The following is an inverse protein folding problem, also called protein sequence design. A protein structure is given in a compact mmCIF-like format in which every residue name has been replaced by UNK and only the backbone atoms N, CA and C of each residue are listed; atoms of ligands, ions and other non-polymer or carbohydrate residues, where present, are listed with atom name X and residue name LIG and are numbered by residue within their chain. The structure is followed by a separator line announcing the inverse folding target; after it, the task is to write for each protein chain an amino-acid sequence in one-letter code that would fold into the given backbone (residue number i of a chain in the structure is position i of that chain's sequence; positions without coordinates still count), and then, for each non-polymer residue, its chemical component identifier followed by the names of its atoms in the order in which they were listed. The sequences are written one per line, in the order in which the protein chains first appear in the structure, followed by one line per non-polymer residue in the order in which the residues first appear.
data_IF_575104077142
#
_entry.id   IF_575104077142
#
_cell.length_a   1.000
_cell.length_b   1.000
_cell.length_c   1.000
_cell.angle_alpha   90.00
_cell.angle_beta   90.00
_cell.angle_gamma   90.00
#
_symmetry.space_group_name_H-M   'P 1'
#
loop_
_entity.id
_entity.type
_entity.pdbx_description
1 polymer ?
#
# COMPACT_ATOMS: atom_id res chain seq x y z
N UNK A 1 15.02 -22.29 -23.66
CA UNK A 1 13.46 -22.50 -22.77
C UNK A 1 13.54 -21.25 -22.28
N UNK A 2 13.31 -20.18 -22.38
CA UNK A 2 12.90 -19.27 -21.55
C UNK A 2 11.77 -19.12 -20.99
N UNK A 3 11.65 -19.76 -19.56
CA UNK A 3 11.06 -19.96 -18.72
C UNK A 3 10.34 -18.96 -17.78
N UNK A 4 10.57 -17.53 -17.55
CA UNK A 4 10.50 -16.73 -16.98
C UNK A 4 9.15 -15.45 -17.53
N UNK A 5 8.96 -15.73 -18.85
CA UNK A 5 7.73 -15.11 -18.89
C UNK A 5 8.21 -13.32 -19.51
N UNK A 6 9.68 -13.14 -19.06
CA UNK A 6 9.98 -11.72 -18.87
C UNK A 6 10.23 -11.26 -20.55
N UNK A 7 9.43 -9.91 -21.06
CA UNK A 7 9.02 -8.91 -22.18
C UNK A 7 10.85 -8.68 -22.23
N UNK A 8 10.65 -8.19 -23.65
CA UNK A 8 12.05 -7.99 -24.52
C UNK A 8 12.66 -6.17 -23.76
N UNK A 9 11.76 -5.96 -23.08
CA UNK A 9 12.30 -4.61 -21.78
C UNK A 9 12.31 -4.51 -20.70
N UNK A 10 12.40 -6.01 -20.10
CA UNK A 10 12.14 -5.86 -18.72
C UNK A 10 13.13 -6.74 -18.74
N UNK A 11 13.93 -6.62 -17.54
CA UNK A 11 14.93 -7.08 -16.77
C UNK A 11 14.12 -8.18 -15.57
N UNK A 12 14.88 -8.51 -14.71
CA UNK A 12 14.64 -9.79 -13.78
C UNK A 12 16.21 -10.01 -12.61
N UNK A 13 15.46 -9.85 -11.44
CA UNK A 13 16.23 -10.76 -10.44
C UNK A 13 15.51 -11.78 -9.75
N UNK A 14 16.11 -12.59 -9.69
CA UNK A 14 15.77 -13.51 -8.81
C UNK A 14 16.29 -14.08 -7.71
N UNK A 15 15.51 -13.40 -6.28
CA UNK A 15 15.76 -13.78 -4.89
C UNK A 15 15.22 -14.90 -4.27
N UNK A 16 16.79 -15.57 -3.91
CA UNK A 16 16.70 -16.36 -2.98
C UNK A 16 15.91 -16.40 -1.23
N UNK A 17 15.31 -16.75 -0.68
CA UNK A 17 15.54 -16.54 0.74
C UNK A 17 16.00 -17.86 1.43
N UNK A 18 17.52 -17.72 2.51
CA UNK A 18 17.51 -18.94 3.04
C UNK A 18 17.48 -18.74 4.76
N UNK A 19 16.99 -19.83 5.12
CA UNK A 19 17.17 -20.28 6.68
C UNK A 19 18.84 -19.90 6.92
N UNK A 20 19.63 -18.77 7.64
CA UNK A 20 20.01 -18.27 8.34
C UNK A 20 21.02 -19.57 8.65
N UNK A 21 20.32 -20.29 9.85
CA UNK A 21 21.40 -20.86 10.78
C UNK A 21 21.29 -22.52 9.86
N UNK A 22 20.31 -22.82 8.88
CA UNK A 22 20.73 -24.40 8.41
C UNK A 22 20.81 -24.25 6.30
N UNK A 23 21.06 -23.00 6.24
CA UNK A 23 21.13 -22.81 4.94
C UNK A 23 20.00 -23.42 4.20
N UNK A 24 19.18 -23.60 4.25
CA UNK A 24 18.26 -24.14 3.73
C UNK A 24 17.42 -23.14 3.07
N UNK A 25 17.07 -23.02 1.46
CA UNK A 25 16.06 -22.76 0.68
C UNK A 25 14.49 -22.66 1.52
N UNK A 26 14.21 -21.74 1.70
CA UNK A 26 12.71 -21.41 2.14
C UNK A 26 11.85 -21.31 0.74
N UNK A 27 12.20 -20.13 -0.10
CA UNK A 27 11.63 -19.97 -0.97
C UNK A 27 12.20 -18.94 -1.87
N UNK A 28 11.59 -18.78 -2.99
CA UNK A 28 12.34 -18.02 -4.21
C UNK A 28 11.18 -16.91 -4.68
N UNK A 29 11.57 -15.81 -5.21
CA UNK A 29 11.02 -15.08 -5.29
C UNK A 29 11.35 -13.78 -6.73
N UNK A 30 10.51 -14.12 -8.17
CA UNK A 30 11.82 -13.31 -8.97
C UNK A 30 11.08 -11.52 -9.05
N UNK A 31 11.59 -10.45 -8.96
CA UNK A 31 11.60 -9.27 -8.92
C UNK A 31 11.68 -8.92 -10.73
N UNK A 32 10.52 -8.27 -11.08
CA UNK A 32 10.88 -7.27 -12.61
C UNK A 32 10.86 -6.25 -12.59
N UNK A 33 11.27 -5.39 -13.78
CA UNK A 33 11.25 -3.84 -13.82
C UNK A 33 11.83 -3.58 -15.28
N UNK A 34 11.40 -2.37 -15.97
CA UNK A 34 12.09 -1.82 -16.74
C UNK A 34 13.51 -1.43 -16.94
N UNK A 35 13.91 -2.00 -18.35
CA UNK A 35 15.38 -2.19 -18.35
C UNK A 35 16.12 -0.56 -18.01
N UNK A 36 17.31 -0.32 -17.26
CA UNK A 36 17.60 0.81 -16.63
C UNK A 36 16.99 1.65 -15.56
N UNK A 37 16.43 0.68 -15.06
CA UNK A 37 15.59 1.24 -14.10
C UNK A 37 16.53 0.23 -12.26
N UNK A 38 16.44 1.37 -11.43
CA UNK A 38 16.77 0.45 -10.21
C UNK A 38 16.07 -0.17 -9.26
N UNK A 39 16.03 -1.42 -8.87
CA UNK A 39 16.22 -1.80 -8.03
C UNK A 39 16.67 -2.18 -6.30
N UNK A 40 16.55 -2.15 -5.02
CA UNK A 40 16.62 -3.05 -3.89
C UNK A 40 15.96 -3.74 -3.09
N UNK A 41 16.57 -4.86 -3.42
CA UNK A 41 15.88 -5.89 -2.20
C UNK A 41 16.19 -6.05 -1.01
N UNK A 42 16.44 -5.03 -0.37
CA UNK A 42 17.33 -5.10 0.99
C UNK A 42 16.35 -5.01 1.44
N UNK A 43 14.80 -4.55 1.63
CA UNK A 43 13.95 -4.45 1.98
C UNK A 43 12.69 -5.20 2.02
N UNK A 44 12.51 -6.01 0.84
CA UNK A 44 11.79 -7.34 0.54
C UNK A 44 11.96 -8.28 0.95
N UNK A 45 12.91 -8.66 1.63
CA UNK A 45 13.18 -9.62 2.66
C UNK A 45 12.35 -9.44 4.48
N UNK A 46 12.74 -8.14 4.72
CA UNK A 46 12.29 -7.83 6.14
C UNK A 46 10.42 -8.07 6.34
N UNK A 47 10.15 -8.71 6.59
CA UNK A 47 8.60 -9.50 6.98
C UNK A 47 8.42 -9.33 8.39
N UNK A 48 6.95 -9.26 8.11
CA UNK A 48 6.35 -9.20 9.51
C UNK A 48 7.49 -10.50 10.43
N UNK A 49 7.10 -11.81 9.92
CA UNK A 49 7.71 -12.94 10.56
C UNK A 49 9.02 -13.65 10.13
N UNK A 50 10.19 -12.18 9.67
CA UNK A 50 11.34 -12.34 9.80
C UNK A 50 12.40 -11.31 9.38
N UNK A 51 13.83 -11.64 10.14
CA UNK A 51 14.43 -11.08 9.91
C UNK A 51 15.57 -11.36 9.15
N UNK A 52 15.77 -10.48 8.54
CA UNK A 52 17.29 -10.23 7.82
C UNK A 52 18.70 -10.23 8.41
N UNK A 53 19.87 -10.97 8.32
CA UNK A 53 20.77 -11.88 9.05
C UNK A 53 21.90 -11.33 7.73
N UNK A 54 21.84 -11.61 6.88
CA UNK A 54 22.65 -11.31 5.68
C UNK A 54 22.45 -11.38 4.20
N UNK A 55 22.99 -10.44 3.30
CA UNK A 55 22.57 -10.80 1.85
C UNK A 55 23.85 -11.08 1.31
N UNK A 56 23.63 -11.90 0.20
CA UNK A 56 24.67 -11.89 -1.05
C UNK A 56 24.44 -11.52 -2.20
N UNK A 57 25.14 -11.40 -3.16
CA UNK A 57 24.60 -11.38 -4.47
C UNK A 57 24.68 -9.93 -4.79
N UNK A 58 23.24 -9.33 -6.39
CA UNK A 58 23.04 -8.46 -6.66
C UNK A 58 22.06 -7.87 -5.83
N UNK A 59 21.72 -7.47 -4.89
CA UNK A 59 20.76 -6.94 -3.74
C UNK A 59 20.89 -5.56 -3.91
N UNK A 60 21.57 -5.16 -4.71
CA UNK A 60 21.09 -3.69 -5.57
C UNK A 60 21.53 -3.33 -6.66
N UNK A 61 20.74 -2.68 -7.63
CA UNK A 61 21.43 -2.51 -9.17
C UNK A 61 20.35 -1.61 -9.98
N UNK A 62 20.29 -2.18 -11.21
CA UNK A 62 19.57 -1.75 -12.46
C UNK A 62 19.09 -3.04 -12.97
N UNK A 63 17.75 -2.98 -13.27
CA UNK A 63 17.41 -4.29 -14.43
C UNK A 63 18.65 -4.24 -15.89
N UNK A 64 18.76 -5.01 -15.99
CA UNK A 64 19.70 -5.29 -17.13
C UNK A 64 19.02 -6.60 -18.32
N UNK A 65 19.76 -6.92 -19.32
CA UNK A 65 18.86 -7.66 -19.48
C UNK A 65 19.28 -9.60 -19.36
N UNK A 66 20.23 -9.27 -18.45
CA UNK A 66 20.83 -10.35 -17.69
C UNK A 66 19.94 -10.55 -16.19
N UNK A 67 19.86 -12.00 -15.61
CA UNK A 67 18.94 -12.40 -14.99
C UNK A 67 19.86 -11.93 -13.71
N UNK A 68 19.30 -11.26 -13.11
CA UNK A 68 20.05 -10.45 -11.64
C UNK A 68 20.15 -11.83 -10.83
N UNK A 69 20.85 -12.13 -9.89
CA UNK A 69 20.53 -12.85 -8.56
C UNK A 69 20.65 -12.59 -7.17
N UNK A 70 20.09 -12.47 -6.49
CA UNK A 70 20.27 -12.40 -4.48
C UNK A 70 19.91 -12.91 -4.14
N UNK A 71 20.57 -13.31 -2.44
CA UNK A 71 20.76 -14.38 -1.50
C UNK A 71 20.13 -13.76 -0.30
N UNK A 72 19.02 -13.54 0.08
CA UNK A 72 18.81 -13.54 1.47
C UNK A 72 18.63 -14.17 2.34
N UNK A 73 19.50 -14.15 3.64
CA UNK A 73 19.49 -15.24 4.82
C UNK A 73 18.44 -14.31 5.72
N UNK A 74 17.43 -15.00 6.66
CA UNK A 74 16.40 -15.06 7.31
C UNK A 74 16.63 -15.91 8.66
N UNK A 75 15.90 -14.93 9.52
CA UNK A 75 15.56 -16.17 10.77
C UNK A 75 14.21 -15.69 11.27
N UNK A 76 13.34 -16.48 11.70
CA UNK A 76 12.38 -16.18 12.42
C UNK A 76 11.89 -15.70 13.33
N UNK A 77 11.48 -14.33 13.18
CA UNK A 77 11.01 -13.42 14.31
C UNK A 77 10.26 -14.01 15.62
N UNK A 78 10.79 -13.75 16.46
CA UNK A 78 10.12 -14.66 17.84
C UNK A 78 9.62 -13.59 18.70
N UNK A 79 9.59 -12.02 18.16
CA UNK A 79 9.08 -10.99 18.95
C UNK A 79 7.59 -10.95 18.57
N UNK A 80 6.46 -10.19 19.39
CA UNK A 80 5.47 -9.95 19.53
C UNK A 80 5.00 -9.25 18.33
N UNK A 81 3.82 -10.04 18.15
CA UNK A 81 3.35 -9.11 16.52
C UNK A 81 2.06 -8.95 17.54
N UNK A 82 1.61 -7.17 16.94
CA UNK A 82 0.58 -6.66 17.47
C UNK A 82 -0.43 -6.41 16.33
N UNK A 83 -1.53 -6.14 16.29
CA UNK A 83 -2.83 -5.94 15.26
C UNK A 83 -3.50 -4.47 15.77
N UNK A 84 -3.49 -3.99 14.88
CA UNK A 84 -4.75 -2.50 15.22
C UNK A 84 -5.96 -2.98 14.68
N UNK A 85 -6.91 -3.23 15.16
CA UNK A 85 -8.40 -3.76 14.32
C UNK A 85 -8.91 -2.07 14.07
N UNK A 86 -9.11 -2.04 12.33
CA UNK A 86 -9.99 -0.29 11.93
C UNK A 86 -11.23 -0.93 11.61
N UNK A 87 -12.03 0.00 12.45
CA UNK A 87 -13.59 -0.16 11.82
C UNK A 87 -14.23 1.26 11.72
N UNK A 88 -15.31 0.52 10.65
CA UNK A 88 -15.84 1.62 10.22
C UNK A 88 -17.37 1.23 10.71
N UNK A 89 -17.78 2.49 11.84
CA UNK A 89 -19.30 2.86 12.08
C UNK A 89 -20.13 4.00 11.14
N UNK A 90 -21.16 3.73 11.62
CA UNK A 90 -22.46 4.47 11.51
C UNK A 90 -22.26 5.45 12.72
N UNK A 91 -22.00 6.67 12.68
CA UNK A 91 -22.11 7.73 13.91
C UNK A 91 -23.17 8.20 14.42
N UNK A 92 -24.47 7.66 14.47
CA UNK A 92 -25.36 7.65 15.05
C UNK A 92 -25.69 6.80 16.36
N UNK A 93 -25.41 5.52 15.76
CA UNK A 93 -25.94 4.13 16.42
C UNK A 93 -24.47 3.59 16.43
N UNK A 94 -23.39 3.57 16.34
CA UNK A 94 -21.94 3.19 16.36
C UNK A 94 -22.21 1.11 15.85
N UNK A 95 -23.15 1.39 15.20
CA UNK A 95 -23.74 -0.25 14.31
C UNK A 95 -21.90 -0.36 13.50
N UNK A 96 -21.36 -1.30 12.84
CA UNK A 96 -20.50 -1.92 12.01
C UNK A 96 -21.54 -1.63 10.38
N UNK A 97 -20.59 -0.74 9.75
CA UNK A 97 -21.33 -0.24 8.38
C UNK A 97 -20.58 -0.95 7.10
N UNK A 98 -19.32 -1.97 7.73
CA UNK A 98 -17.92 -2.12 6.59
C UNK A 98 -17.54 -3.43 7.28
N UNK A 99 -17.12 -4.53 7.19
CA UNK A 99 -16.26 -5.18 7.01
C UNK A 99 -14.55 -4.79 7.61
N UNK A 100 -14.58 -4.59 9.53
CA UNK A 100 -13.36 -4.32 9.39
C UNK A 100 -11.73 -5.20 9.11
N UNK A 101 -10.72 -4.43 8.95
CA UNK A 101 -9.47 -4.29 8.77
C UNK A 101 -8.29 -4.28 9.68
N UNK A 102 -7.49 -5.49 9.37
CA UNK A 102 -6.65 -5.75 10.78
C UNK A 102 -5.19 -5.62 9.96
N UNK A 103 -4.57 -4.51 10.39
CA UNK A 103 -3.02 -3.70 10.21
C UNK A 103 -2.25 -4.77 11.64
N UNK A 104 -1.49 -5.55 10.96
CA UNK A 104 -0.13 -5.97 11.89
C UNK A 104 0.70 -5.22 11.51
N UNK A 105 1.74 -5.53 12.85
CA UNK A 105 3.47 -5.17 12.52
C UNK A 105 3.33 -5.96 14.38
N UNK A 106 5.20 -5.79 13.94
CA UNK A 106 5.82 -5.91 15.56
C UNK A 106 5.71 -5.37 16.25
N UNK A 107 5.64 -5.49 17.66
CA UNK A 107 4.87 -4.80 18.72
C UNK A 107 6.05 -3.56 18.91
N UNK A 108 6.44 -2.31 19.00
CA UNK A 108 6.94 -1.29 19.59
C UNK A 108 6.69 -0.85 18.18
N UNK A 109 6.65 -0.73 16.76
CA UNK A 109 6.86 -0.50 15.29
C UNK A 109 5.78 0.11 15.06
N UNK A 110 5.89 1.29 14.24
CA UNK A 110 4.91 2.30 13.88
C UNK A 110 3.88 2.06 13.15
N UNK A 111 2.76 2.43 12.99
CA UNK A 111 1.54 2.00 12.49
C UNK A 111 0.74 3.01 11.75
N UNK A 112 0.32 3.10 10.21
CA UNK A 112 -0.55 3.89 10.15
C UNK A 112 -1.86 3.85 9.34
N UNK A 113 -2.89 4.04 9.29
CA UNK A 113 -4.15 4.15 8.81
C UNK A 113 -4.04 4.00 7.05
N UNK A 114 -4.04 3.12 6.30
CA UNK A 114 -4.46 2.91 5.18
C UNK A 114 -5.22 4.20 4.25
N UNK A 115 -5.72 4.25 3.61
CA UNK A 115 -6.68 4.57 2.57
C UNK A 115 -7.88 3.96 2.81
N UNK A 116 -9.29 4.84 3.56
CA UNK A 116 -10.06 4.32 4.04
C UNK A 116 -11.21 4.05 3.10
N UNK A 117 -12.17 2.84 3.08
CA UNK A 117 -13.38 2.28 2.17
C UNK A 117 -14.50 3.55 1.56
N UNK A 118 -14.76 3.52 0.50
CA UNK A 118 -15.81 3.94 0.02
C UNK A 118 -17.12 3.51 -0.01
N UNK A 119 -17.97 3.33 1.13
CA UNK A 119 -18.75 2.91 1.30
C UNK A 119 -20.16 3.51 1.17
N UNK A 120 -21.27 2.90 0.34
CA UNK A 120 -22.58 3.07 -0.41
C UNK A 120 -22.93 3.85 0.77
N UNK A 121 -24.08 5.06 0.37
CA UNK A 121 -24.62 5.33 0.85
C UNK A 121 -23.86 6.19 2.35
N UNK A 122 -22.77 6.23 2.57
CA UNK A 122 -22.10 6.90 3.74
C UNK A 122 -21.00 8.35 3.03
N UNK A 123 -20.62 9.17 4.20
CA UNK A 123 -19.78 9.71 3.83
C UNK A 123 -18.82 9.36 5.25
N UNK A 124 -17.70 10.29 5.33
CA UNK A 124 -16.86 9.88 6.56
C UNK A 124 -16.83 10.96 7.39
N UNK A 125 -17.35 10.91 8.62
CA UNK A 125 -16.84 12.44 9.03
C UNK A 125 -15.69 12.93 9.53
N UNK A 126 -15.43 14.15 8.32
CA UNK A 126 -13.83 14.69 8.50
C UNK A 126 -14.05 15.25 9.97
N UNK A 127 -15.14 15.73 10.80
CA UNK A 127 -14.68 16.93 12.09
C UNK A 127 -14.73 15.58 13.07
N UNK A 128 -14.55 14.41 13.06
CA UNK A 128 -13.98 13.04 13.91
C UNK A 128 -13.60 12.42 13.76
N UNK A 129 -12.29 12.59 13.09
CA UNK A 129 -11.39 11.56 12.91
C UNK A 129 -10.86 11.34 14.29
N UNK A 130 -10.22 10.06 14.07
CA UNK A 130 -9.74 9.48 15.34
C UNK A 130 -8.43 9.46 15.74
N UNK A 131 -7.76 10.04 16.46
CA UNK A 131 -6.83 10.65 17.00
C UNK A 131 -5.75 9.33 17.36
N UNK A 132 -6.10 8.03 17.05
CA UNK A 132 -5.31 7.14 17.16
C UNK A 132 -5.47 6.26 15.98
N UNK A 133 -5.37 7.08 14.89
CA UNK A 133 -5.41 6.40 13.22
C UNK A 133 -3.68 6.12 12.80
N UNK A 134 -2.77 6.55 13.33
CA UNK A 134 -1.62 6.15 13.60
C UNK A 134 -0.88 5.88 15.02
N UNK A 135 0.61 5.32 15.05
CA UNK A 135 0.89 5.70 16.23
C UNK A 135 1.85 4.48 16.30
N UNK A 136 2.86 4.39 17.57
CA UNK A 136 3.12 2.74 17.87
C UNK A 136 2.22 2.03 18.44
N UNK A 137 2.78 0.68 18.28
CA UNK A 137 1.52 -0.15 19.11
C UNK A 137 3.16 -1.19 20.03
N UNK A 138 2.24 -0.08 20.64
CA UNK A 138 2.88 -0.52 22.84
C UNK A 138 1.93 -1.69 23.20
N UNK A 139 0.97 -2.41 22.69
CA UNK A 139 -0.22 -2.95 23.07
C UNK A 139 -0.14 -4.56 22.15
N UNK A 140 -0.81 -5.10 22.42
CA UNK A 140 -1.00 -6.69 21.52
C UNK A 140 -2.02 -5.81 20.95
N UNK A 141 -3.08 -5.41 21.31
CA UNK A 141 -4.27 -4.88 20.03
C UNK A 141 -4.82 -3.68 20.44
N UNK A 142 -4.88 -3.01 19.39
CA UNK A 142 -5.53 -1.91 19.66
C UNK A 142 -6.54 -2.14 18.57
N UNK A 143 -7.59 -0.76 18.51
CA UNK A 143 -8.81 -0.18 17.67
C UNK A 143 -8.92 1.34 17.87
N UNK A 144 -8.78 1.11 15.94
CA UNK A 144 -8.76 2.70 15.37
C UNK A 144 -10.37 2.31 14.59
N UNK A 145 -11.08 3.73 14.98
CA UNK A 145 -12.81 3.26 14.49
C UNK A 145 -13.02 5.15 13.77
N UNK A 146 -13.22 4.55 12.70
CA UNK A 146 -14.03 5.74 12.00
C UNK A 146 -15.17 5.62 11.91
N UNK A 147 -16.06 6.72 11.63
CA UNK A 147 -17.46 7.35 12.00
C UNK A 147 -17.64 7.58 10.71
N UNK A 148 -18.74 7.14 9.90
CA UNK A 148 -19.73 7.57 9.02
C UNK A 148 -21.29 8.20 8.77
N UNK A 149 -21.43 9.24 8.54
CA UNK A 149 -22.88 9.43 8.37
C UNK A 149 -23.32 9.35 7.02
N UNK A 150 -24.45 8.67 7.28
CA UNK A 150 -25.62 8.31 6.14
C UNK A 150 -26.13 9.15 5.40
N UNK A 151 -25.81 9.29 4.45
CA UNK A 151 -26.13 10.23 3.11
C UNK A 151 -27.72 9.62 2.83
N UNK A 152 -28.67 10.61 3.47
CA UNK A 152 -30.30 10.60 2.60
C UNK A 152 -30.68 11.32 1.28
N UNK A 153 -29.93 12.28 1.63
CA UNK A 153 -30.01 12.87 0.03
C UNK A 153 -29.90 12.72 -0.93
N UNK A 154 -30.58 12.70 -2.12
CA UNK A 154 -30.33 11.88 -3.10
C UNK A 154 -29.52 13.02 -4.35
N UNK A 155 -29.53 14.08 -4.33
CA UNK A 155 -28.02 15.23 -4.26
C UNK A 155 -27.03 14.59 -4.16
N UNK A 156 -26.53 14.60 -2.94
CA UNK A 156 -25.35 13.94 -2.35
C UNK A 156 -24.75 12.78 -2.51
N UNK A 157 -25.90 12.03 -2.82
CA UNK A 157 -25.12 10.15 -2.91
C UNK A 157 -24.57 10.41 -4.19
N UNK A 158 -25.05 11.49 -5.17
CA UNK A 158 -24.44 11.29 -6.90
C UNK A 158 -23.17 12.16 -6.80
N UNK A 159 -23.23 12.95 -6.37
CA UNK A 159 -21.66 13.77 -6.09
C UNK A 159 -20.01 12.92 -5.87
N UNK A 160 -19.66 12.94 -6.64
CA UNK A 160 -18.01 12.56 -6.54
C UNK A 160 -16.98 13.00 -6.13
N UNK A 161 -16.33 13.01 -4.60
CA UNK A 161 -15.56 13.84 -3.94
C UNK A 161 -14.66 12.53 -3.52
N UNK A 162 -13.52 13.39 -3.58
CA UNK A 162 -11.99 12.90 -2.86
C UNK A 162 -12.14 13.89 -2.20
N UNK A 163 -11.95 13.05 -0.95
CA UNK A 163 -11.00 13.11 0.75
C UNK A 163 -9.42 13.70 0.74
N UNK A 164 -8.83 14.34 0.95
CA UNK A 164 -7.01 14.28 1.31
C UNK A 164 -6.87 14.50 2.85
N UNK A 165 -6.93 13.47 3.53
CA UNK A 165 -6.33 13.54 5.04
C UNK A 165 -4.69 13.50 5.65
N UNK A 166 -4.72 14.21 6.03
CA UNK A 166 -2.91 14.64 6.12
C UNK A 166 -3.41 14.19 7.45
N UNK A 167 -2.21 13.08 7.76
CA UNK A 167 -2.24 12.70 9.38
C UNK A 167 -0.37 12.00 9.46
N UNK A 168 -0.21 12.56 11.26
CA UNK A 168 0.93 12.42 11.53
C UNK A 168 1.38 11.06 12.17
N UNK A 169 2.59 10.28 12.58
CA UNK A 169 2.54 9.26 13.12
C UNK A 169 2.27 9.16 14.62
N UNK A 170 1.98 10.23 15.09
CA UNK A 170 1.00 10.00 16.48
C UNK A 170 -0.25 10.25 16.42
N UNK A 171 -0.65 9.97 15.07
CA UNK A 171 -2.12 10.01 14.37
C UNK A 171 -2.89 11.61 14.49
N UNK A 172 -1.84 12.59 15.10
CA UNK A 172 -2.83 13.59 15.05
C UNK A 172 -3.07 14.27 13.24
N UNK A 173 -4.16 14.80 12.97
CA UNK A 173 -4.65 15.29 11.87
C UNK A 173 -4.14 16.72 11.73
N UNK A 174 -3.76 16.54 10.67
CA UNK A 174 -2.60 18.06 9.91
C UNK A 174 -3.23 18.83 9.11
N UNK A 175 -3.89 18.38 8.58
CA UNK A 175 -4.56 19.34 7.56
C UNK A 175 -5.90 18.41 6.85
N UNK A 176 -7.35 18.61 6.47
CA UNK A 176 -8.31 17.92 5.58
C UNK A 176 -8.66 18.40 4.12
N UNK A 177 -8.82 17.87 2.91
CA UNK A 177 -9.38 18.87 1.73
C UNK A 177 -10.15 18.22 1.15
N UNK A 178 -11.43 18.44 0.66
CA UNK A 178 -12.01 17.70 -0.17
C UNK A 178 -12.73 18.43 -1.82
N UNK A 179 -12.00 17.60 -2.33
CA UNK A 179 -12.22 18.15 -3.83
C UNK A 179 -13.67 17.42 -4.48
N UNK A 180 -14.23 18.00 -5.10
CA UNK A 180 -15.49 17.54 -5.90
C UNK A 180 -15.39 17.47 -7.51
N UNK A 181 -15.81 17.02 -8.05
CA UNK A 181 -15.82 16.48 -9.74
C UNK A 181 -16.65 15.89 -10.23
N UNK A 182 -16.56 15.60 -11.43
CA UNK A 182 -17.44 14.47 -12.38
C UNK A 182 -17.05 13.36 -12.51
N UNK A 183 -17.76 12.08 -12.45
CA UNK A 183 -17.73 11.17 -12.48
C UNK A 183 -16.89 10.87 -13.87
N UNK A 184 -15.73 10.03 -13.88
CA UNK A 184 -14.95 9.55 -14.96
C UNK A 184 -13.68 10.78 -15.29
N UNK A 185 -13.71 11.69 -14.76
CA UNK A 185 -13.25 12.93 -14.43
C UNK A 185 -12.05 12.32 -13.91
N UNK A 186 -10.48 13.02 -14.52
CA UNK A 186 -9.00 12.53 -13.68
C UNK A 186 -9.14 13.57 -12.54
N UNK A 187 -8.70 13.09 -10.73
CA UNK A 187 -8.26 14.08 -9.83
C UNK A 187 -6.65 13.76 -9.67
N UNK A 188 -5.82 14.89 -9.31
CA UNK A 188 -4.54 14.90 -8.78
C UNK A 188 -4.75 15.28 -7.04
N UNK A 189 -4.24 14.17 -6.08
CA UNK A 189 -4.09 14.78 -4.92
C UNK A 189 -2.99 15.42 -5.23
N UNK A 190 -1.86 16.40 -4.54
CA UNK A 190 -1.33 16.97 -3.53
C UNK A 190 -0.68 16.94 -2.54
N UNK A 191 0.75 16.08 -2.40
CA UNK A 191 1.52 16.38 -0.51
C UNK A 191 1.23 17.76 -0.32
N UNK A 192 1.06 17.77 0.77
CA UNK A 192 1.49 18.97 1.53
C UNK A 192 3.13 19.10 2.36
N UNK A 193 3.19 20.09 2.54
CA UNK A 193 4.80 20.45 3.16
C UNK A 193 4.55 20.64 4.78
N UNK A 194 5.14 19.62 5.55
CA UNK A 194 5.09 20.17 7.28
C UNK A 194 6.24 20.78 7.53
N UNK A 195 6.78 21.41 8.53
CA UNK A 195 8.11 21.52 9.17
C UNK A 195 8.24 19.82 10.00
N UNK A 196 9.86 20.15 9.97
CA UNK A 196 10.04 18.81 10.71
C UNK A 196 9.59 17.33 10.20
N UNK A 197 8.29 17.16 9.55
CA UNK A 197 7.76 16.28 8.89
C UNK A 197 7.69 15.78 7.39
N UNK A 198 8.34 14.83 7.27
CA UNK A 198 8.61 13.86 5.78
C UNK A 198 7.49 13.24 5.56
N UNK A 199 6.70 13.22 4.15
CA UNK A 199 5.96 12.22 3.55
C UNK A 199 6.54 10.88 3.89
N UNK A 200 5.43 9.99 4.32
CA UNK A 200 5.97 8.18 4.47
C UNK A 200 5.95 7.62 2.95
N UNK A 201 4.96 7.88 2.13
CA UNK A 201 4.54 7.49 1.17
C UNK A 201 3.44 8.02 0.70
N UNK A 202 3.57 8.42 -1.22
CA UNK A 202 2.56 8.70 -1.85
C UNK A 202 1.40 7.75 -1.97
N UNK A 203 0.42 7.83 -1.62
CA UNK A 203 -1.41 7.13 -1.28
C UNK A 203 -1.28 6.82 -2.86
N UNK A 204 -1.48 5.11 -3.09
CA UNK A 204 -2.15 4.55 -4.42
C UNK A 204 -2.67 5.53 -5.23
N UNK A 205 -3.71 5.67 -4.36
CA UNK A 205 -5.07 6.52 -4.62
C UNK A 205 -5.33 8.20 -4.56
N UNK A 206 -4.01 8.46 -4.08
CA UNK A 206 -3.51 10.32 -4.70
C UNK A 206 -3.81 10.60 -5.78
N UNK A 207 -3.92 9.50 -6.95
CA UNK A 207 -4.18 9.87 -8.72
C UNK A 207 -5.37 9.16 -8.59
N UNK A 208 -6.71 9.90 -9.65
CA UNK A 208 -7.37 8.69 -10.13
C UNK A 208 -8.22 9.43 -10.76
N UNK A 209 -9.56 8.72 -11.03
CA UNK A 209 -10.71 9.15 -11.48
C UNK A 209 -12.24 9.43 -10.47
N UNK A 210 -12.55 10.54 -10.37
CA UNK A 210 -13.68 10.58 -9.75
C UNK A 210 -14.83 9.78 -9.91
N UNK A 211 -15.89 9.11 -9.07
CA UNK A 211 -16.33 7.78 -8.75
C UNK A 211 -17.52 8.68 -8.41
N UNK A 212 -18.66 7.99 -8.16
CA UNK A 212 -19.64 8.08 -7.59
C UNK A 212 -19.79 7.57 -6.37
N UNK A 213 -19.79 8.53 -5.62
CA UNK A 213 -19.81 8.34 -3.77
C UNK A 213 -18.29 9.03 -3.43
N UNK A 214 -17.83 8.61 -2.32
CA UNK A 214 -16.47 8.99 -1.68
C UNK A 214 -15.24 8.55 -1.64
N UNK A 215 -14.08 8.90 -2.34
CA UNK A 215 -12.60 8.25 -2.09
C UNK A 215 -12.32 9.08 -0.72
N UNK A 216 -11.65 7.93 0.12
CA UNK A 216 -11.04 8.88 1.13
C UNK A 216 -9.63 8.40 1.04
N UNK A 217 -8.22 8.90 0.36
CA UNK A 217 -7.00 9.08 1.00
C UNK A 217 -6.20 9.74 2.14
N UNK A 218 -5.69 8.99 2.98
CA UNK A 218 -4.38 9.45 3.94
C UNK A 218 -3.51 9.57 3.63
N UNK A 219 -2.53 10.80 3.26
CA UNK A 219 -1.05 11.01 3.45
C UNK A 219 -0.39 10.92 4.54
N UNK A 220 0.35 9.91 5.16
CA UNK A 220 1.16 9.87 5.83
C UNK A 220 2.29 10.66 6.38
N UNK A 221 2.54 11.11 7.37
CA UNK A 221 3.58 11.75 7.79
C UNK A 221 4.76 11.29 8.97
N UNK A 222 6.03 11.17 9.00
CA UNK A 222 6.92 10.79 9.93
C UNK A 222 7.73 11.96 10.52
N UNK A 223 7.91 12.43 11.23
CA UNK A 223 8.60 13.17 12.26
C UNK A 223 10.08 12.61 12.02
N UNK A 224 10.44 11.77 12.07
CA UNK A 224 12.00 10.86 11.72
C UNK A 224 11.62 9.89 10.64
N UNK A 225 11.51 10.74 9.46
CA UNK A 225 11.36 9.00 8.53
C UNK A 225 13.12 8.22 8.75
N UNK A 226 12.89 6.89 9.08
CA UNK A 226 14.13 6.34 9.00
C UNK A 226 13.73 5.64 7.17
N UNK A 227 15.00 6.08 6.34
CA UNK A 227 14.21 5.65 4.94
C UNK A 227 14.31 4.11 4.71
N UNK A 228 14.44 2.92 5.50
CA UNK A 228 15.19 1.56 5.82
C UNK A 228 13.91 1.23 6.45
N UNK A 229 12.82 1.98 7.20
CA UNK A 229 11.76 1.53 7.79
C UNK A 229 11.00 1.59 6.88
N UNK A 230 10.08 2.65 6.19
CA UNK A 230 9.35 3.16 5.00
C UNK A 230 8.67 2.41 3.97
N UNK A 231 9.61 1.10 3.72
CA UNK A 231 9.23 -0.07 3.05
C UNK A 231 8.60 -1.26 3.85
N UNK A 232 8.40 -1.04 5.25
CA UNK A 232 8.19 -2.47 5.36
C UNK A 232 6.20 -2.61 4.63
N UNK A 233 6.21 -3.58 3.74
CA UNK A 233 4.89 -3.73 3.61
C UNK A 233 3.83 -3.48 4.23
N UNK A 234 2.91 -3.22 4.86
CA UNK A 234 1.42 -3.20 5.66
C UNK A 234 1.21 -4.58 5.06
N UNK A 235 1.09 -5.16 6.13
CA UNK A 235 0.46 -6.91 5.39
C UNK A 235 -1.17 -6.40 6.17
N UNK A 236 -1.69 -6.42 5.10
CA UNK A 236 -3.68 -6.06 5.38
C UNK A 236 -4.26 -8.10 5.46
N UNK A 237 -4.54 -8.22 6.50
CA UNK A 237 -5.83 -9.44 6.50
C UNK A 237 -6.80 -9.28 5.98
N UNK A 238 -7.45 -8.90 5.28
CA UNK A 238 -8.89 -8.78 5.14
C UNK A 238 -9.22 -10.23 5.00
N UNK A 239 -10.54 -10.69 5.63
CA UNK A 239 -11.12 -11.92 5.25
C UNK A 239 -11.51 -11.74 3.85
N UNK A 240 -10.69 -12.79 2.90
CA UNK A 240 -10.78 -12.64 1.28
C UNK A 240 -9.77 -12.09 0.82
N UNK A 241 -8.70 -11.94 1.15
CA UNK A 241 -7.36 -11.22 0.01
C UNK A 241 -6.21 -10.82 0.14
N UNK A 242 -5.64 -11.35 0.29
CA UNK A 242 -4.51 -11.62 0.51
C UNK A 242 -3.60 -10.95 -0.79
N UNK A 243 -3.42 -9.86 -0.40
CA UNK A 243 -3.28 -9.14 -1.85
C UNK A 243 -1.60 -8.59 -1.52
N UNK A 244 -0.53 -8.93 -1.94
CA UNK A 244 0.40 -8.94 -2.00
C UNK A 244 0.59 -8.04 -2.90
N UNK A 245 1.06 -6.89 -2.69
CA UNK A 245 1.86 -5.28 -3.37
C UNK A 245 2.61 -5.91 -5.04
N UNK A 246 3.11 -7.26 -5.11
CA UNK A 246 3.43 -7.61 -6.04
C UNK A 246 2.43 -7.63 -7.49
N UNK A 247 0.89 -7.89 -6.77
CA UNK A 247 0.33 -8.01 -8.00
C UNK A 247 -0.06 -6.81 -8.52
N UNK A 248 -0.15 -6.03 -8.38
CA UNK A 248 -0.49 -4.29 -9.16
C UNK A 248 0.63 -4.18 -10.14
N UNK A 249 1.55 -4.54 -10.23
CA UNK A 249 2.48 -4.41 -11.40
C UNK A 249 2.28 -5.43 -12.26
N UNK A 250 2.20 -6.87 -11.86
CA UNK A 250 1.58 -7.07 -12.96
C UNK A 250 0.11 -7.55 -13.90
N UNK A 251 -0.99 -6.82 -12.93
CA UNK A 251 -2.10 -6.53 -13.63
C UNK A 251 -1.91 -5.06 -14.22
N UNK A 252 -1.21 -3.97 -14.09
CA UNK A 252 -0.92 -2.70 -15.04
C UNK A 252 0.04 -3.41 -16.54
N UNK A 253 1.05 -4.26 -16.37
CA UNK A 253 1.71 -5.30 -17.05
C UNK A 253 0.68 -5.58 -18.38
N UNK A 254 -0.13 -6.20 -17.92
CA UNK A 254 -0.88 -7.06 -18.33
C UNK A 254 -1.75 -6.32 -19.01
N UNK A 255 -2.17 -5.02 -18.40
CA UNK A 255 -3.86 -4.11 -19.30
C UNK A 255 -2.90 -3.40 -20.07
N UNK A 256 -1.80 -3.30 -20.23
CA UNK A 256 -0.62 -2.27 -21.15
C UNK A 256 -0.92 -3.49 -22.67
N UNK A 257 -0.36 -4.56 -21.93
CA UNK A 257 0.34 -5.51 -23.09
C UNK A 257 -1.09 -5.65 -24.36
N UNK A 258 -2.27 -5.65 -23.74
CA UNK A 258 -3.17 -5.87 -23.80
C UNK A 258 -3.74 -4.82 -24.74
N UNK A 259 -3.58 -3.57 -24.89
CA UNK A 259 -3.82 -2.44 -25.66
C UNK A 259 -3.03 -2.25 -26.68
N UNK A 260 -1.29 -2.32 -26.39
CA UNK A 260 -0.71 -2.79 -27.57
C UNK A 260 -0.63 -4.06 -28.56
N UNK A 261 -1.32 -5.00 -27.95
CA UNK A 261 -1.50 -5.92 -29.14
C UNK A 261 -2.43 -5.82 -29.78
N UNK A 262 -3.89 -5.01 -29.27
CA UNK A 262 -4.91 -4.32 -30.08
C UNK A 262 -4.31 -3.26 -30.82
N UNK A 263 -3.71 -2.31 -30.91
CA UNK A 263 -2.98 -1.77 -31.50
C UNK A 263 -2.19 -1.80 -32.68
N UNK A 264 -1.76 -3.37 -32.56
CA UNK A 264 -0.75 -3.58 -33.74
C UNK A 264 -1.58 -4.36 -34.60
N UNK A 265 -2.92 -5.10 -34.05
CA UNK A 265 -4.05 -5.98 -35.23
C UNK A 265 -4.68 -4.66 -36.12
N UNK A 266 -5.05 -3.55 -35.22
CA UNK A 266 -5.53 -2.46 -35.82
C UNK A 266 -4.47 -1.96 -37.38
N UNK A 267 -3.25 -2.50 -37.31
CA UNK A 267 -2.51 -1.61 -38.17
C UNK A 267 -2.23 -2.62 -39.40
N UNK A 268 -2.73 -3.98 -39.73
CA UNK A 268 -2.62 -5.20 -40.48
C UNK A 268 -3.85 -4.78 -41.50
N UNK A 269 -5.09 -4.32 -41.42
CA UNK A 269 -6.14 -3.98 -42.06
C UNK A 269 -6.26 -2.76 -42.81
N UNK A 270 -4.85 -2.46 -43.07
CA UNK A 270 -5.15 -1.28 -44.37
C UNK A 270 -3.61 -1.32 -45.45
#
# INVERSE_FOLDING_TARGET
YDSAGIMDDEGAVVIDYYDNKTEKLIKSQTLTGELGTSYDVTNLASTLNYDVKKTDGEIKGVFTDQVGHAKVYVEEYDGEISTVTVKFVDETNNTEIEDSFLVKNRKGEQYYTPDLPSIKNYKLVLDDLPTNGAGKLDSASKTVTYKYTRVTDDEDKTVCRVNAIYMDDSGKILDTKTITGVEGQAYSLSQNTYEEKDLVSVPEKANGTFKSGEINVVFSYSSNPDPLKQMLPFVYVGTGLIIALCAASVIYSSNKRKKRIMAELDIEED
#
